data_IF_048858194754
#
_entry.id   IF_048858194754
#
_cell.length_a   1.000
_cell.length_b   1.000
_cell.length_c   1.000
_cell.angle_alpha   90.00
_cell.angle_beta   90.00
_cell.angle_gamma   90.00
#
_symmetry.space_group_name_H-M   'P 1'
#
loop_
_entity.id
_entity.type
_entity.pdbx_description
1 polymer ?
#
# COMPACT_ATOMS: atom_id res chain seq x y z
N UNK A 1 -1.86 18.87 2.36
CA UNK A 1 -2.29 17.57 3.13
C UNK A 1 -3.48 18.55 3.23
N UNK A 2 -4.83 18.34 2.96
CA UNK A 2 -6.09 18.85 4.26
C UNK A 2 -6.00 18.36 5.03
N UNK A 3 -6.04 18.79 6.25
CA UNK A 3 -6.61 18.19 7.48
C UNK A 3 -7.56 17.81 7.61
N UNK A 4 -8.51 16.40 8.18
CA UNK A 4 -10.05 15.72 8.39
C UNK A 4 -10.78 16.87 8.55
N UNK A 5 -10.41 18.10 9.64
CA UNK A 5 -11.65 19.43 10.03
C UNK A 5 -12.02 20.17 8.49
N UNK A 6 -10.86 20.22 8.08
CA UNK A 6 -10.60 20.73 6.38
C UNK A 6 -11.36 20.31 5.33
N UNK A 7 -11.32 19.12 5.38
CA UNK A 7 -12.14 18.07 4.50
C UNK A 7 -13.52 18.03 4.41
N UNK A 8 -13.80 17.64 5.80
CA UNK A 8 -15.31 18.00 6.15
C UNK A 8 -15.96 18.95 5.85
N UNK A 9 -15.46 20.08 6.12
CA UNK A 9 -16.03 21.48 5.92
C UNK A 9 -16.12 21.67 4.71
N UNK A 10 -14.87 21.57 3.77
CA UNK A 10 -15.19 21.26 2.17
C UNK A 10 -16.38 20.69 1.52
N UNK A 11 -16.32 19.22 1.99
CA UNK A 11 -17.46 18.24 1.42
C UNK A 11 -19.12 18.98 2.21
N UNK A 12 -19.30 19.50 2.98
CA UNK A 12 -20.53 19.89 3.85
C UNK A 12 -20.66 21.56 2.75
N UNK A 13 -20.03 22.04 3.00
CA UNK A 13 -20.43 23.43 1.83
C UNK A 13 -20.20 22.67 0.27
N UNK A 14 -19.96 22.39 -0.13
CA UNK A 14 -20.44 21.63 -1.40
C UNK A 14 -21.37 21.42 -1.47
N UNK A 15 -21.99 20.11 -0.33
CA UNK A 15 -23.38 19.45 -0.26
C UNK A 15 -24.62 20.76 0.30
N UNK A 16 -23.75 22.11 0.19
CA UNK A 16 -24.57 23.39 0.90
C UNK A 16 -25.92 22.71 2.59
N UNK A 17 -24.90 22.49 3.06
CA UNK A 17 -25.19 21.49 4.44
C UNK A 17 -24.82 22.69 5.60
N UNK A 18 -25.87 22.58 6.24
CA UNK A 18 -25.31 23.36 7.55
C UNK A 18 -24.88 22.57 8.86
N UNK A 19 -24.12 23.05 9.16
CA UNK A 19 -23.14 22.20 10.83
C UNK A 19 -24.32 22.06 11.45
N UNK A 20 -25.17 21.80 11.84
CA UNK A 20 -26.74 21.35 12.32
C UNK A 20 -27.23 20.14 11.97
N UNK A 21 -27.57 20.08 10.16
CA UNK A 21 -28.16 19.14 10.16
C UNK A 21 -26.88 17.93 10.06
N UNK A 22 -25.50 18.29 9.66
CA UNK A 22 -24.55 17.01 9.76
C UNK A 22 -23.95 16.69 11.26
N UNK A 23 -23.98 17.45 12.20
CA UNK A 23 -23.99 17.19 13.87
C UNK A 23 -25.29 16.55 14.06
N UNK A 24 -26.22 17.17 13.74
CA UNK A 24 -27.75 15.49 14.04
C UNK A 24 -27.62 14.47 13.53
N UNK A 25 -26.79 14.48 12.10
CA UNK A 25 -26.44 13.03 11.48
C UNK A 25 -25.06 12.03 12.68
N UNK A 26 -24.58 12.92 12.59
CA UNK A 26 -23.66 12.05 14.05
C UNK A 26 -23.60 12.02 15.45
N UNK A 27 -25.25 12.76 15.71
CA UNK A 27 -25.44 12.70 17.27
C UNK A 27 -24.44 13.35 18.42
N UNK A 28 -23.92 14.74 17.61
CA UNK A 28 -23.12 15.48 18.17
C UNK A 28 -23.93 17.09 18.07
N UNK A 29 -23.48 17.71 19.18
CA UNK A 29 -23.92 19.10 19.23
C UNK A 29 -23.13 19.73 18.06
N UNK A 30 -23.52 20.80 17.43
CA UNK A 30 -23.16 21.69 16.51
C UNK A 30 -21.77 22.55 16.38
N UNK A 31 -21.71 22.70 17.66
CA UNK A 31 -20.60 23.60 18.53
C UNK A 31 -19.18 22.48 18.43
N UNK A 32 -19.41 21.21 18.76
CA UNK A 32 -18.25 20.35 18.86
C UNK A 32 -18.08 19.89 17.25
N UNK A 33 -18.89 19.51 16.15
CA UNK A 33 -18.10 19.79 14.92
C UNK A 33 -17.80 20.96 14.24
N UNK A 34 -18.14 22.33 15.08
CA UNK A 34 -17.72 23.31 14.57
C UNK A 34 -16.20 23.73 14.84
N UNK A 35 -16.19 22.97 16.32
CA UNK A 35 -14.39 22.39 16.55
C UNK A 35 -13.78 21.63 15.92
N UNK A 36 -14.39 20.29 15.66
CA UNK A 36 -13.98 19.30 14.85
C UNK A 36 -13.26 20.59 13.09
N UNK A 37 -13.90 20.72 12.33
CA UNK A 37 -14.10 21.65 11.35
C UNK A 37 -12.96 22.50 11.50
N UNK A 38 -12.46 23.04 12.62
CA UNK A 38 -11.31 24.16 12.94
C UNK A 38 -10.14 23.49 13.45
N UNK A 39 -10.34 21.97 13.70
CA UNK A 39 -8.81 21.46 13.96
C UNK A 39 -9.03 21.07 16.06
N UNK A 40 -9.94 22.06 16.29
CA UNK A 40 -9.78 22.29 18.05
C UNK A 40 -10.36 21.02 18.74
N UNK A 41 -11.21 19.92 17.96
CA UNK A 41 -11.34 18.82 18.89
C UNK A 41 -11.30 17.71 17.62
N UNK A 42 -11.19 16.80 18.32
CA UNK A 42 -10.74 15.31 17.70
C UNK A 42 -11.76 14.48 17.64
N UNK A 43 -12.10 14.46 16.85
CA UNK A 43 -13.34 13.38 16.32
C UNK A 43 -13.00 12.12 16.47
N UNK A 44 -14.15 11.56 16.88
CA UNK A 44 -13.77 10.17 17.46
C UNK A 44 -13.70 9.49 15.57
N UNK A 45 -13.29 8.05 15.63
CA UNK A 45 -13.10 7.26 14.35
C UNK A 45 -14.42 6.69 14.09
N UNK A 46 -15.30 6.29 15.20
CA UNK A 46 -16.90 5.92 14.27
C UNK A 46 -17.67 7.47 13.86
N UNK A 47 -17.31 8.59 14.21
CA UNK A 47 -17.62 9.70 13.38
C UNK A 47 -17.27 9.84 12.11
N UNK A 48 -15.85 9.60 11.62
CA UNK A 48 -14.95 9.63 10.46
C UNK A 48 -15.17 8.61 9.66
N UNK A 49 -15.84 7.38 9.86
CA UNK A 49 -16.58 6.14 9.32
C UNK A 49 -17.98 6.60 9.09
N UNK A 50 -18.59 7.09 9.63
CA UNK A 50 -20.27 7.79 9.43
C UNK A 50 -20.15 9.16 8.40
N UNK A 51 -19.27 10.09 8.61
CA UNK A 51 -19.03 11.11 7.62
C UNK A 51 -18.91 10.49 6.31
N UNK A 52 -18.03 9.42 5.90
CA UNK A 52 -17.22 8.88 5.09
C UNK A 52 -18.79 8.25 3.97
N UNK A 53 -19.64 7.57 4.88
CA UNK A 53 -21.06 7.39 4.70
C UNK A 53 -22.17 8.12 4.49
N UNK A 54 -21.89 9.72 5.08
CA UNK A 54 -23.14 10.34 4.93
C UNK A 54 -22.69 11.32 3.29
N UNK A 55 -21.48 11.42 3.48
CA UNK A 55 -20.64 12.39 2.12
C UNK A 55 -20.54 11.46 0.88
N UNK A 56 -20.83 10.13 1.10
CA UNK A 56 -20.78 9.28 -0.11
C UNK A 56 -19.27 9.53 -0.30
N UNK A 57 -18.19 9.45 0.03
CA UNK A 57 -16.97 9.57 0.17
C UNK A 57 -16.16 7.92 0.42
N UNK A 58 -15.04 8.09 0.28
CA UNK A 58 -14.05 7.10 0.27
C UNK A 58 -13.67 6.87 1.91
N UNK A 59 -14.50 5.83 2.77
CA UNK A 59 -13.59 5.88 3.92
C UNK A 59 -12.41 6.22 4.27
N UNK A 60 -11.49 5.51 3.48
CA UNK A 60 -9.77 5.69 3.70
C UNK A 60 -8.97 6.81 3.96
N UNK A 61 -10.05 7.79 2.43
CA UNK A 61 -9.08 9.17 2.17
C UNK A 61 -9.28 10.17 3.81
N UNK A 62 -10.48 9.87 4.52
CA UNK A 62 -11.35 10.43 5.66
C UNK A 62 -10.09 10.28 6.97
N UNK A 63 -10.00 8.71 6.96
CA UNK A 63 -9.52 8.29 7.77
C UNK A 63 -7.77 8.51 7.71
N UNK A 64 -7.36 8.32 6.88
CA UNK A 64 -5.97 8.98 6.29
C UNK A 64 -5.88 10.30 7.05
N UNK A 65 -6.40 11.31 6.66
CA UNK A 65 -6.28 12.56 7.05
C UNK A 65 -6.67 12.26 8.79
N UNK A 66 -7.46 12.06 9.15
CA UNK A 66 -7.64 11.51 11.29
C UNK A 66 -6.69 11.12 11.52
N UNK A 67 -6.32 10.27 10.83
CA UNK A 67 -5.19 9.51 11.80
C UNK A 67 -3.42 10.10 11.64
N UNK A 68 -3.53 11.10 10.52
CA UNK A 68 -2.13 12.06 10.04
C UNK A 68 -2.01 13.53 11.39
N UNK A 69 -3.64 13.63 11.03
CA UNK A 69 -3.78 14.82 12.65
C UNK A 69 -3.24 14.26 13.59
N UNK A 70 -4.41 13.29 14.29
CA UNK A 70 -3.56 12.71 15.58
C UNK A 70 -2.03 12.54 15.79
N UNK A 71 -1.35 11.93 14.58
CA UNK A 71 -0.01 12.01 14.47
C UNK A 71 0.75 13.04 14.59
N UNK A 72 0.75 14.10 14.03
CA UNK A 72 0.99 15.27 14.19
C UNK A 72 0.75 15.95 15.56
N UNK A 73 -0.56 15.81 16.36
CA UNK A 73 -1.08 16.62 17.02
C UNK A 73 -0.12 15.98 18.61
N UNK A 74 0.31 14.66 18.35
CA UNK A 74 1.16 13.95 19.45
C UNK A 74 2.46 14.00 19.57
N UNK A 75 2.84 14.41 18.30
CA UNK A 75 4.31 14.83 17.99
C UNK A 75 4.53 16.57 18.05
N UNK A 76 3.69 17.60 18.00
CA UNK A 76 4.08 19.04 18.04
C UNK A 76 4.44 19.22 19.23
N UNK A 77 5.66 19.79 19.04
CA UNK A 77 6.36 20.59 19.88
C UNK A 77 8.09 19.85 20.52
N UNK A 78 7.87 18.62 19.70
CA UNK A 78 8.78 17.55 20.13
C UNK A 78 10.22 17.58 18.86
N UNK A 79 11.04 18.43 19.43
CA UNK A 79 12.10 18.71 18.64
C UNK A 79 12.71 17.14 17.97
N UNK A 80 12.49 16.08 18.29
CA UNK A 80 12.53 14.65 17.42
C UNK A 80 11.32 14.07 17.19
N UNK A 81 10.40 15.00 16.96
CA UNK A 81 9.21 14.59 15.86
C UNK A 81 9.57 13.90 14.66
N UNK A 82 10.20 14.15 14.11
CA UNK A 82 10.41 13.80 12.52
C UNK A 82 11.26 12.25 12.41
N UNK A 83 12.42 12.13 13.27
CA UNK A 83 12.98 11.12 13.72
C UNK A 83 11.75 9.66 14.07
N UNK A 84 11.40 10.65 14.91
CA UNK A 84 9.79 9.33 15.80
C UNK A 84 9.32 8.99 14.92
N UNK A 85 8.94 10.08 13.80
CA UNK A 85 7.84 9.21 13.06
C UNK A 85 8.65 8.50 12.10
N UNK A 86 9.86 8.75 11.58
CA UNK A 86 10.54 7.57 10.45
C UNK A 86 11.02 6.07 11.52
N UNK A 87 11.12 6.20 12.88
CA UNK A 87 11.06 5.29 13.40
C UNK A 87 9.62 4.39 13.49
N UNK A 88 8.60 5.47 13.99
CA UNK A 88 7.15 4.27 13.93
C UNK A 88 6.96 3.75 12.29
N UNK A 89 6.87 4.65 11.10
CA UNK A 89 6.83 3.87 10.18
C UNK A 89 7.53 2.71 9.56
N UNK A 90 9.01 2.38 10.15
CA UNK A 90 9.77 1.13 10.05
C UNK A 90 9.07 0.01 10.75
N UNK A 91 8.16 0.47 11.92
CA UNK A 91 7.73 -0.28 13.04
C UNK A 91 6.42 -0.79 12.45
N UNK A 92 5.69 0.18 11.94
CA UNK A 92 4.48 -0.39 11.25
C UNK A 92 4.32 -0.97 10.00
N UNK A 93 5.84 -0.87 8.83
CA UNK A 93 5.86 -1.34 8.12
C UNK A 93 6.58 -3.13 8.36
N UNK A 94 7.27 -3.20 9.48
CA UNK A 94 7.59 -4.56 9.84
C UNK A 94 6.27 -5.44 10.39
N UNK A 95 5.75 -4.87 11.11
CA UNK A 95 4.54 -5.57 11.81
C UNK A 95 3.40 -5.73 10.89
N UNK A 96 3.29 -5.08 9.63
CA UNK A 96 2.48 -5.21 8.47
C UNK A 96 3.06 -6.70 7.97
N UNK A 97 4.24 -6.41 7.56
CA UNK A 97 5.22 -7.57 6.90
C UNK A 97 4.79 -9.17 7.54
N UNK A 98 5.22 -9.27 8.99
CA UNK A 98 5.08 -10.29 9.48
C UNK A 98 3.41 -10.94 9.64
N UNK A 99 2.47 -9.90 9.55
CA UNK A 99 1.42 -10.24 9.04
C UNK A 99 0.93 -11.16 7.60
N UNK A 100 1.69 -10.80 6.77
CA UNK A 100 1.79 -11.72 5.39
C UNK A 100 2.35 -13.02 4.93
N UNK A 101 1.40 -14.18 5.00
CA UNK A 101 1.96 -15.06 5.29
C UNK A 101 2.26 -15.56 3.26
N UNK A 102 3.72 -15.65 3.30
CA UNK A 102 4.72 -15.87 2.25
C UNK A 102 3.90 -16.92 1.05
N UNK A 103 2.69 -17.79 1.58
CA UNK A 103 2.29 -18.48 0.27
C UNK A 103 0.82 -17.70 -0.58
N UNK A 104 0.70 -16.48 -0.08
CA UNK A 104 -0.87 -15.77 -0.28
C UNK A 104 0.16 -14.92 -1.15
N UNK A 105 1.51 -14.18 -1.16
CA UNK A 105 2.19 -13.64 -2.28
C UNK A 105 2.85 -14.90 -3.24
N UNK A 106 3.34 -15.74 -3.25
CA UNK A 106 3.85 -16.83 -3.83
C UNK A 106 2.16 -17.23 -5.19
N UNK A 107 1.28 -17.45 -4.02
CA UNK A 107 -0.06 -17.91 -5.07
C UNK A 107 -0.91 -16.65 -5.63
N UNK A 108 -0.45 -15.57 -5.21
CA UNK A 108 -0.85 -13.92 -6.09
C UNK A 108 0.33 -14.16 -7.22
N UNK A 109 1.37 -13.94 -7.43
CA UNK A 109 2.05 -13.77 -8.55
C UNK A 109 1.80 -15.38 -9.57
N UNK A 110 1.81 -16.36 -8.97
CA UNK A 110 1.08 -17.37 -9.91
C UNK A 110 -0.26 -17.37 -10.34
N UNK A 111 -1.16 -16.51 -9.76
CA UNK A 111 -2.32 -16.53 -10.25
C UNK A 111 -2.22 -15.01 -11.30
N UNK A 112 -1.30 -14.22 -10.95
CA UNK A 112 -1.23 -13.12 -12.07
C UNK A 112 -0.53 -13.99 -13.07
N UNK A 113 0.40 -15.06 -13.04
CA UNK A 113 1.03 -15.41 -14.23
C UNK A 113 0.22 -16.23 -14.93
N UNK A 114 -0.76 -17.30 -14.48
CA UNK A 114 -1.49 -17.86 -15.31
C UNK A 114 -2.80 -17.18 -16.15
N UNK A 115 -3.13 -15.50 -15.51
CA UNK A 115 -3.95 -14.97 -16.67
C UNK A 115 -2.96 -14.03 -17.87
N UNK A 116 -1.39 -13.66 -17.59
CA UNK A 116 -0.95 -13.33 -18.22
C UNK A 116 0.21 -14.39 -19.28
N UNK A 117 -0.54 -14.24 -20.18
CA UNK A 117 -0.57 -15.50 -21.91
C UNK A 117 0.77 -15.23 -22.83
N UNK A 118 1.66 -14.33 -21.96
CA UNK A 118 2.96 -14.44 -22.52
C UNK A 118 4.40 -14.71 -22.00
N UNK A 119 4.14 -15.30 -20.52
CA UNK A 119 4.94 -15.74 -19.49
C UNK A 119 4.95 -17.62 -19.77
N UNK A 120 5.87 -18.14 -20.53
CA UNK A 120 6.49 -19.49 -19.88
C UNK A 120 6.82 -20.00 -18.73
N UNK A 121 7.38 -19.29 -17.94
CA UNK A 121 7.60 -20.06 -16.67
C UNK A 121 8.03 -18.64 -15.60
N UNK A 122 8.00 -18.57 -14.35
CA UNK A 122 8.90 -18.03 -13.58
C UNK A 122 9.38 -18.71 -12.08
N UNK A 123 10.22 -18.13 -11.90
CA UNK A 123 10.67 -18.76 -10.15
C UNK A 123 10.86 -16.86 -9.64
N UNK A 124 10.88 -17.68 -8.31
CA UNK A 124 11.28 -16.61 -7.51
C UNK A 124 12.49 -17.03 -6.91
N UNK A 125 13.61 -15.82 -6.68
CA UNK A 125 15.08 -16.65 -6.10
C UNK A 125 15.28 -15.12 -5.14
N UNK A 126 16.29 -15.31 -4.83
CA UNK A 126 16.96 -14.03 -3.94
C UNK A 126 16.49 -14.29 -2.24
N UNK A 127 16.73 -13.04 -1.47
CA UNK A 127 16.29 -13.40 -0.08
C UNK A 127 14.77 -13.87 0.05
N UNK A 128 13.96 -13.83 -0.53
CA UNK A 128 12.69 -13.99 -0.32
C UNK A 128 12.44 -15.82 -0.63
N UNK A 129 13.40 -16.30 -1.58
CA UNK A 129 12.95 -17.19 -1.88
C UNK A 129 13.49 -18.36 -0.72
N UNK A 130 14.70 -18.11 -0.54
CA UNK A 130 16.02 -18.63 0.70
C UNK A 130 15.10 -18.42 2.11
N UNK A 131 13.49 -17.40 2.20
CA UNK A 131 13.64 -17.69 3.64
C UNK A 131 14.39 -16.47 4.61
N UNK A 132 15.01 -15.69 4.14
CA UNK A 132 16.28 -14.84 4.69
C UNK A 132 15.67 -13.32 4.53
N UNK A 133 14.41 -12.86 3.77
CA UNK A 133 13.76 -11.90 3.78
C UNK A 133 13.48 -10.92 5.00
N UNK A 134 13.70 -9.82 5.23
CA UNK A 134 12.92 -8.83 5.94
C UNK A 134 11.65 -7.65 5.35
N UNK A 135 11.79 -6.87 6.08
CA UNK A 135 10.24 -5.97 5.43
C UNK A 135 11.26 -5.04 4.44
N UNK A 136 12.06 -4.86 4.33
CA UNK A 136 12.88 -4.03 3.57
C UNK A 136 13.40 -4.99 2.08
N UNK A 137 13.74 -5.77 2.22
CA UNK A 137 13.84 -7.28 0.96
C UNK A 137 12.98 -6.43 -0.03
N UNK A 138 13.43 -6.57 -1.19
CA UNK A 138 12.59 -6.76 -2.48
C UNK A 138 11.93 -8.31 -3.21
N UNK A 139 11.21 -8.62 -3.54
CA UNK A 139 10.60 -9.81 -4.09
C UNK A 139 11.27 -9.77 -5.45
N UNK A 140 12.06 -10.85 -5.86
CA UNK A 140 13.26 -11.15 -6.82
C UNK A 140 12.47 -12.17 -7.65
N UNK A 141 12.49 -11.64 -8.68
CA UNK A 141 11.30 -12.59 -9.91
C UNK A 141 11.57 -12.40 -11.39
N UNK A 142 12.38 -14.13 -11.67
CA UNK A 142 12.78 -14.18 -12.87
C UNK A 142 11.86 -15.07 -13.97
N UNK A 143 11.51 -14.25 -15.21
CA UNK A 143 10.61 -14.31 -15.98
C UNK A 143 11.49 -15.26 -17.28
N UNK A 144 10.47 -16.13 -18.05
CA UNK A 144 11.05 -16.66 -19.26
C UNK A 144 9.66 -16.73 -20.21
N UNK A 145 10.32 -15.94 -21.75
CA UNK A 145 8.91 -15.78 -22.43
C UNK A 145 9.64 -17.08 -23.53
N UNK A 146 8.30 -16.96 -24.74
CA UNK A 146 8.73 -17.59 -25.60
C UNK A 146 9.80 -16.81 -26.52
N UNK A 147 10.40 -17.32 -27.53
CA UNK A 147 11.54 -17.18 -28.17
C UNK A 147 11.09 -16.16 -29.19
N UNK A 148 9.85 -16.82 -30.07
CA UNK A 148 9.31 -16.08 -30.78
C UNK A 148 7.69 -15.14 -30.49
N UNK A 149 7.97 -14.65 -29.04
CA UNK A 149 7.18 -13.36 -28.48
C UNK A 149 7.57 -11.75 -28.70
N UNK A 150 6.82 -10.99 -29.30
CA UNK A 150 7.17 -9.89 -28.97
C UNK A 150 6.60 -8.93 -28.03
N UNK A 151 7.61 -9.92 -26.79
CA UNK A 151 7.68 -9.50 -25.60
C UNK A 151 8.85 -8.23 -25.31
N UNK A 152 8.09 -7.53 -25.04
CA UNK A 152 9.25 -5.75 -24.93
C UNK A 152 9.78 -5.64 -23.19
N UNK A 153 10.67 -4.74 -23.11
CA UNK A 153 10.78 -4.06 -21.90
C UNK A 153 9.75 -3.09 -21.09
N UNK A 154 8.43 -3.02 -22.09
CA UNK A 154 7.37 -2.45 -21.31
C UNK A 154 6.67 -2.87 -21.04
N UNK A 155 6.52 -4.31 -21.33
CA UNK A 155 5.60 -5.01 -21.23
C UNK A 155 6.36 -5.97 -19.47
N UNK A 156 7.29 -5.93 -19.63
CA UNK A 156 8.36 -6.06 -18.26
C UNK A 156 8.04 -5.32 -17.65
N UNK A 157 8.33 -3.88 -17.59
CA UNK A 157 7.86 -2.90 -16.61
C UNK A 157 6.48 -2.74 -16.32
N UNK A 158 5.53 -3.44 -16.64
CA UNK A 158 4.11 -3.21 -17.02
C UNK A 158 3.99 -4.35 -15.83
N UNK A 159 4.57 -5.71 -16.21
CA UNK A 159 4.40 -6.91 -14.97
C UNK A 159 4.96 -6.50 -13.15
N UNK A 160 6.10 -6.00 -13.63
CA UNK A 160 6.58 -5.49 -12.34
C UNK A 160 5.72 -4.62 -11.67
N UNK A 161 5.50 -3.77 -12.71
CA UNK A 161 4.45 -2.50 -11.48
C UNK A 161 2.66 -3.48 -11.16
N UNK A 162 2.16 -3.87 -11.75
CA UNK A 162 0.97 -4.40 -11.82
C UNK A 162 1.04 -5.82 -10.46
N UNK A 163 2.36 -6.46 -10.60
CA UNK A 163 3.08 -7.08 -9.21
C UNK A 163 3.28 -6.46 -7.91
N UNK A 164 3.91 -5.58 -8.12
CA UNK A 164 3.80 -4.69 -7.23
C UNK A 164 2.62 -3.76 -6.20
N UNK A 165 1.39 -3.23 -7.69
CA UNK A 165 0.68 -2.91 -6.90
C UNK A 165 -0.61 -4.32 -6.32
N UNK A 166 -0.65 -4.99 -6.43
CA UNK A 166 -1.21 -6.49 -6.08
C UNK A 166 -0.76 -6.99 -4.75
N UNK A 167 0.66 -6.55 -4.42
CA UNK A 167 1.09 -7.37 -3.46
C UNK A 167 1.95 -6.46 -2.25
N UNK A 168 1.56 -4.64 -2.73
CA UNK A 168 2.09 -3.79 -1.61
C UNK A 168 3.48 -3.77 -1.50
N UNK A 169 4.49 -4.60 -1.86
CA UNK A 169 5.91 -5.01 -1.77
C UNK A 169 6.57 -4.70 -2.91
N UNK A 170 8.08 -4.23 -2.96
CA UNK A 170 8.69 -3.59 -4.33
C UNK A 170 9.06 -5.30 -4.76
N UNK A 171 8.98 -5.19 -5.67
CA UNK A 171 9.25 -6.28 -7.13
C UNK A 171 10.80 -5.96 -7.45
N UNK A 172 11.66 -6.92 -8.32
CA UNK A 172 12.14 -7.00 -9.00
C UNK A 172 12.06 -7.63 -10.40
N UNK A 173 11.65 -7.41 -11.39
CA UNK A 173 11.22 -8.77 -12.41
C UNK A 173 12.46 -8.44 -13.52
N UNK A 174 12.81 -10.11 -13.61
CA UNK A 174 13.93 -9.86 -14.78
C UNK A 174 13.42 -11.12 -15.62
N UNK A 175 14.34 -11.16 -17.01
CA UNK A 175 14.35 -11.82 -17.65
C UNK A 175 15.38 -12.68 -18.08
N UNK A 176 15.02 -14.03 -17.70
CA UNK A 176 15.86 -14.81 -17.57
C UNK A 176 17.14 -15.01 -18.61
N UNK A 177 17.02 -14.57 -19.81
CA UNK A 177 18.13 -14.51 -21.03
C UNK A 177 18.56 -13.34 -20.80
N UNK A 178 18.26 -12.74 -20.16
CA UNK A 178 18.84 -11.42 -19.57
C UNK A 178 19.80 -11.17 -18.59
N UNK A 179 19.98 -12.11 -17.84
CA UNK A 179 20.97 -12.28 -16.85
C UNK A 179 22.10 -13.08 -16.76
N UNK A 180 23.42 -12.61 -16.51
CA UNK A 180 24.43 -12.72 -16.83
C UNK A 180 24.80 -14.25 -16.67
N UNK A 181 25.69 -14.99 -17.14
CA UNK A 181 25.96 -15.88 -16.49
C UNK A 181 26.48 -16.27 -15.22
N UNK A 182 27.15 -15.59 -15.13
CA UNK A 182 27.88 -15.77 -13.65
C UNK A 182 26.78 -15.57 -12.58
N UNK A 183 25.92 -14.62 -12.12
CA UNK A 183 24.66 -14.51 -11.47
C UNK A 183 24.05 -15.31 -11.81
N UNK A 184 23.59 -15.94 -13.19
CA UNK A 184 23.04 -17.50 -13.35
C UNK A 184 23.08 -18.59 -12.67
N UNK A 185 24.59 -18.72 -12.43
CA UNK A 185 25.41 -19.89 -11.56
C UNK A 185 25.50 -19.95 -10.04
N UNK A 186 24.93 -18.36 -9.58
CA UNK A 186 24.98 -17.88 -8.41
C UNK A 186 23.40 -18.22 -7.50
N UNK A 187 22.46 -17.81 -8.80
CA UNK A 187 21.23 -17.63 -8.01
C UNK A 187 20.00 -19.01 -8.43
N UNK A 188 21.44 -19.69 -9.58
CA UNK A 188 20.47 -21.17 -9.50
C UNK A 188 20.10 -22.23 -8.18
N UNK A 189 21.07 -22.39 -7.48
CA UNK A 189 20.32 -23.25 -6.54
C UNK A 189 19.41 -22.84 -5.66
N UNK A 190 18.89 -21.30 -5.38
CA UNK A 190 17.80 -20.43 -4.64
C UNK A 190 16.43 -20.51 -6.01
N UNK A 191 16.69 -21.01 -6.95
CA UNK A 191 15.39 -21.13 -7.68
C UNK A 191 14.37 -21.86 -7.56
N UNK A 192 13.33 -21.04 -7.27
CA UNK A 192 11.78 -22.23 -6.98
C UNK A 192 10.77 -21.21 -7.71
N UNK A 193 10.59 -22.43 -8.65
CA UNK A 193 8.97 -22.21 -9.30
C UNK A 193 7.94 -21.74 -8.78
N UNK A 194 7.36 -20.91 -9.40
CA UNK A 194 6.05 -20.02 -9.28
C UNK A 194 5.16 -20.38 -9.91
N UNK A 195 5.64 -20.34 -11.41
CA UNK A 195 4.67 -20.81 -12.49
C UNK A 195 5.19 -20.97 -13.54
N UNK A 196 4.92 -22.33 -14.56
CA UNK A 196 4.93 -23.02 -15.27
C UNK A 196 3.56 -23.33 -16.45
N UNK A 197 3.88 -22.97 -17.62
CA UNK A 197 2.76 -23.49 -19.17
C UNK A 197 3.53 -24.47 -19.67
#
# INVERSE_FOLDING_TARGET
MDSLGGMIRKLRHEKKLTLRIVAAYLDIDQAILSKIERGKYRSARHHVVKLAEYFKVNEEDLLVAWLSDLLVYNVAGEHVALKALQVAEEKVAYQAYNKIDKKVIENTIKNYFEKEGHIRKAWLFGSFARDEDDYKSDIDVMIEVPADSDFSLFDLAEIQYQLEKLISKKIDVVMKDGVKPQIMARIKPDLKIVYER
#
